data_IF_333629187112
#
_entry.id   IF_333629187112
#
_cell.length_a   1.000
_cell.length_b   1.000
_cell.length_c   1.000
_cell.angle_alpha   90.00
_cell.angle_beta   90.00
_cell.angle_gamma   90.00
#
_symmetry.space_group_name_H-M   'P 1'
#
loop_
_entity.id
_entity.type
_entity.pdbx_description
1 polymer ?
#
# COMPACT_ATOMS: atom_id res chain seq x y z
N UNK A 1 -15.46 -11.43 39.85
CA UNK A 1 -15.01 -12.44 38.55
C UNK A 1 -15.92 -12.31 37.84
N UNK A 2 -16.94 -12.24 37.65
CA UNK A 2 -18.15 -11.62 36.21
C UNK A 2 -17.78 -10.32 35.74
N UNK A 3 -17.75 -9.47 36.44
CA UNK A 3 -17.51 -8.28 35.73
C UNK A 3 -16.29 -8.02 35.23
N UNK A 4 -14.97 -8.87 35.73
CA UNK A 4 -14.06 -9.30 34.73
C UNK A 4 -14.18 -9.97 33.05
N UNK A 5 -14.99 -10.75 33.54
CA UNK A 5 -15.43 -11.67 31.85
C UNK A 5 -16.41 -10.83 30.76
N UNK A 6 -16.96 -10.21 31.90
CA UNK A 6 -17.94 -8.91 30.89
C UNK A 6 -17.42 -8.12 30.16
N UNK A 7 -16.57 -7.54 30.80
CA UNK A 7 -15.70 -6.53 30.55
C UNK A 7 -14.62 -6.77 29.18
N UNK A 8 -14.26 -8.01 29.26
CA UNK A 8 -13.52 -9.18 28.32
C UNK A 8 -13.86 -8.84 27.24
N UNK A 9 -15.20 -9.62 26.95
CA UNK A 9 -15.74 -9.88 25.50
C UNK A 9 -16.51 -8.73 24.95
N UNK A 10 -16.69 -7.59 25.99
CA UNK A 10 -16.84 -6.13 25.58
C UNK A 10 -15.79 -5.66 24.63
N UNK A 11 -14.71 -5.53 25.20
CA UNK A 11 -13.04 -5.35 24.89
C UNK A 11 -12.99 -6.17 23.21
N UNK A 12 -13.18 -7.78 23.94
CA UNK A 12 -12.78 -8.38 22.68
C UNK A 12 -13.88 -8.33 21.30
N UNK A 13 -15.15 -7.77 21.56
CA UNK A 13 -15.92 -7.57 20.50
C UNK A 13 -15.75 -5.99 19.74
N UNK A 14 -15.25 -4.93 20.63
CA UNK A 14 -14.72 -3.85 20.62
C UNK A 14 -13.90 -3.86 19.13
N UNK A 15 -12.65 -4.65 19.58
CA UNK A 15 -11.42 -4.78 18.78
C UNK A 15 -11.83 -5.76 17.88
N UNK A 16 -12.51 -6.55 17.43
CA UNK A 16 -13.22 -7.16 16.21
C UNK A 16 -14.01 -6.28 15.51
N UNK A 17 -14.77 -5.27 16.00
CA UNK A 17 -15.16 -4.36 14.98
C UNK A 17 -14.46 -3.58 14.57
N UNK A 18 -13.49 -3.14 15.28
CA UNK A 18 -12.26 -2.10 14.91
C UNK A 18 -11.81 -2.53 13.44
N UNK A 19 -11.64 -4.22 13.57
CA UNK A 19 -10.66 -5.03 12.77
C UNK A 19 -11.14 -4.82 11.62
N UNK A 20 -12.72 -5.53 11.65
CA UNK A 20 -13.22 -5.39 10.35
C UNK A 20 -13.61 -3.97 9.83
N UNK A 21 -13.23 -2.87 10.51
CA UNK A 21 -14.00 -1.45 10.10
C UNK A 21 -13.18 -0.51 9.28
N UNK A 22 -11.84 -1.46 9.53
CA UNK A 22 -10.15 -0.47 9.23
C UNK A 22 -9.61 -1.59 8.09
N UNK A 23 -9.90 -2.60 8.17
CA UNK A 23 -9.45 -3.59 6.87
C UNK A 23 -9.58 -4.00 5.77
N UNK A 24 -9.25 -3.94 4.66
CA UNK A 24 -9.80 -4.38 3.41
C UNK A 24 -9.53 -6.06 3.49
N UNK A 25 -10.82 -6.46 3.16
CA UNK A 25 -10.97 -8.29 3.53
C UNK A 25 -10.56 -9.23 2.58
N UNK A 26 -10.42 -8.15 1.14
CA UNK A 26 -9.11 -9.09 0.49
C UNK A 26 -8.01 -9.58 0.51
N UNK A 27 -7.16 -8.24 0.78
CA UNK A 27 -6.17 -8.18 1.45
C UNK A 27 -5.62 -8.66 2.79
N UNK A 28 -6.19 -7.85 3.31
CA UNK A 28 -6.33 -7.89 5.24
C UNK A 28 -5.42 -6.40 5.47
N UNK A 29 -4.74 -5.54 4.13
CA UNK A 29 -4.05 -4.43 4.45
C UNK A 29 -4.82 -3.54 5.32
N UNK A 30 -4.67 -2.17 5.91
CA UNK A 30 -5.89 -1.20 6.00
C UNK A 30 -6.62 -0.96 4.96
N UNK A 31 -7.57 -0.21 5.10
CA UNK A 31 -8.62 0.06 3.87
C UNK A 31 -8.43 1.70 3.97
N UNK A 32 -9.36 2.29 3.19
CA UNK A 32 -9.37 3.66 2.71
C UNK A 32 -9.76 4.39 3.98
N UNK A 33 -10.76 4.27 4.88
CA UNK A 33 -11.03 4.90 6.27
C UNK A 33 -10.12 5.09 7.28
N UNK A 34 -9.40 3.61 7.11
CA UNK A 34 -8.41 3.51 8.29
C UNK A 34 -7.32 4.55 7.74
N UNK A 35 -6.90 4.87 6.23
CA UNK A 35 -5.90 5.63 5.95
C UNK A 35 -6.65 7.20 6.32
N UNK A 36 -7.90 7.27 5.77
CA UNK A 36 -8.34 8.90 6.00
C UNK A 36 -8.21 9.37 7.83
N UNK A 37 -8.57 8.15 8.22
CA UNK A 37 -8.78 8.01 10.13
C UNK A 37 -7.26 8.81 10.40
N UNK A 38 -6.30 7.73 9.93
CA UNK A 38 -4.86 8.14 10.30
C UNK A 38 -3.95 9.11 9.85
N UNK A 39 -4.48 9.94 8.41
CA UNK A 39 -3.86 10.95 7.97
C UNK A 39 -4.21 12.42 8.55
N UNK A 40 -5.62 12.46 8.67
CA UNK A 40 -6.69 12.98 9.45
C UNK A 40 -5.93 13.57 11.38
N UNK A 41 -5.15 12.84 11.72
CA UNK A 41 -4.90 12.82 13.18
C UNK A 41 -3.70 13.10 13.00
N UNK A 42 -2.27 12.96 11.75
CA UNK A 42 -1.42 13.12 12.01
C UNK A 42 -0.96 14.72 11.86
N UNK A 43 -0.35 14.70 13.07
CA UNK A 43 -0.50 16.25 13.75
C UNK A 43 0.80 16.66 13.23
N UNK A 44 2.26 15.75 13.25
CA UNK A 44 3.19 16.25 12.79
C UNK A 44 4.07 15.47 11.16
N UNK A 45 3.74 16.30 10.11
CA UNK A 45 4.06 16.04 9.20
C UNK A 45 5.60 16.15 8.22
N UNK A 46 6.48 16.60 9.52
CA UNK A 46 7.90 16.45 9.50
C UNK A 46 8.38 15.12 9.35
N UNK A 47 9.37 15.11 8.47
CA UNK A 47 9.95 13.59 8.24
C UNK A 47 8.88 12.41 7.62
N UNK A 48 7.32 12.98 7.63
CA UNK A 48 6.58 11.79 6.44
C UNK A 48 6.96 11.45 5.74
N UNK A 49 6.89 10.52 5.27
CA UNK A 49 7.23 9.42 4.04
C UNK A 49 6.16 8.75 3.54
N UNK A 50 5.63 9.47 2.56
CA UNK A 50 4.29 8.33 1.58
C UNK A 50 5.06 7.63 0.20
N UNK A 51 4.88 6.28 -0.01
CA UNK A 51 4.87 5.81 -0.88
C UNK A 51 3.38 5.62 -1.48
N UNK A 52 3.13 5.62 -2.41
CA UNK A 52 2.05 5.42 -3.36
C UNK A 52 2.50 4.53 -4.41
N UNK A 53 1.70 3.34 -4.48
CA UNK A 53 1.62 2.00 -5.85
C UNK A 53 0.34 1.86 -6.10
N UNK A 54 0.36 1.52 -7.58
CA UNK A 54 -0.70 1.63 -8.50
C UNK A 54 -0.19 -0.40 -9.11
N UNK A 55 -0.97 -0.76 -9.42
CA UNK A 55 -0.90 -1.96 -10.22
C UNK A 55 -1.42 -2.08 -11.55
N UNK A 56 -0.15 -2.55 -12.47
CA UNK A 56 -0.68 -2.31 -14.08
C UNK A 56 -1.25 -3.50 -14.28
N UNK A 57 -2.05 -3.11 -15.37
CA UNK A 57 -2.46 -4.06 -15.81
C UNK A 57 -3.49 -5.15 -15.48
N UNK A 58 -4.47 -4.69 -13.97
CA UNK A 58 -5.47 -5.74 -13.68
C UNK A 58 -6.45 -5.78 -14.11
N UNK A 59 -6.85 -4.79 -15.00
CA UNK A 59 -8.17 -4.95 -16.13
C UNK A 59 -7.33 -6.07 -17.54
N UNK A 60 -6.71 -5.63 -17.44
CA UNK A 60 -6.44 -7.02 -18.72
C UNK A 60 -6.04 -8.59 -18.03
N UNK A 61 -6.16 -8.61 -16.68
CA UNK A 61 -5.83 -9.75 -16.16
C UNK A 61 -7.54 -10.37 -15.86
N UNK A 62 -8.32 -9.28 -15.44
CA UNK A 62 -9.86 -9.67 -15.34
C UNK A 62 -10.59 -9.62 -16.10
N UNK A 63 -10.19 -8.77 -17.42
CA UNK A 63 -11.18 -9.03 -18.56
C UNK A 63 -10.57 -10.80 -19.40
N UNK A 64 -9.44 -10.88 -19.44
CA UNK A 64 -8.70 -12.36 -19.76
C UNK A 64 -9.16 -13.48 -19.03
N UNK A 65 -8.75 -13.38 -17.68
CA UNK A 65 -9.27 -14.40 -16.74
C UNK A 65 -10.28 -14.40 -15.67
N UNK A 66 -10.44 -13.54 -16.08
CA UNK A 66 -11.68 -13.21 -14.62
C UNK A 66 -11.53 -12.73 -13.31
N UNK A 67 -12.57 -12.08 -13.03
CA UNK A 67 -11.91 -11.52 -11.47
C UNK A 67 -11.18 -12.28 -10.49
N UNK A 68 -11.45 -13.63 -10.15
CA UNK A 68 -10.88 -14.71 -9.33
C UNK A 68 -9.20 -14.28 -9.65
N UNK A 69 -8.49 -14.09 -10.93
CA UNK A 69 -7.35 -13.87 -11.21
C UNK A 69 -7.04 -12.45 -10.74
N UNK A 70 -7.84 -11.23 -11.34
CA UNK A 70 -7.46 -10.08 -10.19
C UNK A 70 -7.55 -10.11 -9.04
N UNK A 71 -8.34 -10.72 -8.30
CA UNK A 71 -8.52 -11.13 -7.38
C UNK A 71 -7.17 -11.47 -6.44
N UNK A 72 -6.70 -12.55 -7.40
CA UNK A 72 -5.40 -12.95 -6.55
C UNK A 72 -4.19 -12.29 -6.53
N UNK A 73 -4.04 -11.33 -8.09
CA UNK A 73 -3.43 -10.75 -8.42
C UNK A 73 -3.02 -9.49 -7.26
N UNK A 74 -4.06 -8.61 -6.86
CA UNK A 74 -4.30 -7.62 -6.05
C UNK A 74 -3.87 -8.53 -4.55
N UNK A 75 -3.76 -9.72 -4.31
CA UNK A 75 -3.47 -10.33 -2.89
C UNK A 75 -2.09 -10.66 -2.93
N UNK A 76 -1.34 -10.99 -4.69
CA UNK A 76 0.09 -11.65 -4.22
C UNK A 76 0.56 -9.90 -4.49
N UNK A 77 0.16 -9.31 -5.01
CA UNK A 77 1.18 -7.30 -4.43
C UNK A 77 0.98 -7.18 -3.05
N UNK A 78 -0.40 -7.08 -2.52
CA UNK A 78 -0.58 -7.12 -1.37
C UNK A 78 0.93 -7.76 -0.51
N UNK A 79 0.86 -8.52 -0.48
CA UNK A 79 1.63 -9.75 0.12
C UNK A 79 3.52 -9.30 -0.01
N UNK A 80 3.65 -9.21 -1.20
CA UNK A 80 4.59 -8.53 -1.55
C UNK A 80 4.98 -7.30 -1.10
N UNK A 81 4.00 -6.35 -1.01
CA UNK A 81 4.19 -4.78 -0.36
C UNK A 81 4.30 -5.10 1.09
N UNK A 82 3.49 -6.19 1.67
CA UNK A 82 3.41 -6.47 3.29
C UNK A 82 5.07 -7.06 3.76
N UNK A 83 5.42 -7.90 2.93
CA UNK A 83 7.00 -8.15 2.97
C UNK A 83 7.81 -7.18 3.62
N UNK A 84 7.84 -6.31 2.89
CA UNK A 84 9.15 -5.05 2.49
C UNK A 84 8.65 -3.94 2.99
N UNK A 85 7.09 -3.75 3.36
CA UNK A 85 7.07 -2.44 3.80
C UNK A 85 6.53 -2.15 5.52
N UNK A 86 6.25 -3.91 6.06
CA UNK A 86 5.13 -3.62 7.29
C UNK A 86 5.80 -3.43 8.75
N UNK A 87 7.25 -3.00 8.49
CA UNK A 87 8.26 -2.71 9.56
C UNK A 87 8.45 -1.64 9.60
N UNK A 88 8.46 -0.92 8.53
CA UNK A 88 8.93 0.67 8.27
C UNK A 88 7.08 0.98 8.60
N UNK A 89 5.91 1.22 7.66
CA UNK A 89 4.82 1.85 8.04
C UNK A 89 3.58 0.84 8.21
N UNK A 90 2.18 1.39 8.06
CA UNK A 90 1.44 1.07 7.71
C UNK A 90 1.02 0.90 6.17
N UNK A 91 0.51 -0.12 5.70
CA UNK A 91 0.43 -0.41 4.41
C UNK A 91 -1.50 -0.20 4.04
N UNK A 92 -1.46 0.20 3.41
CA UNK A 92 -2.99 0.77 3.20
C UNK A 92 -3.69 0.23 1.82
N UNK A 93 -5.25 -0.25 1.61
CA UNK A 93 -5.44 -0.48 0.28
C UNK A 93 -6.26 1.00 -0.06
N UNK A 94 -6.32 1.86 -1.16
CA UNK A 94 -6.87 3.11 -0.93
C UNK A 94 -8.09 3.23 -2.43
N UNK A 95 -7.37 2.11 -3.01
CA UNK A 95 -8.62 1.67 -4.67
C UNK A 95 -8.71 0.73 -4.99
N UNK A 96 -9.07 0.42 -5.79
CA UNK A 96 -9.15 -1.27 -6.67
C UNK A 96 -7.49 -1.70 -7.03
N UNK A 97 -6.91 -1.25 -7.44
CA UNK A 97 -5.57 -1.17 -7.91
C UNK A 97 -4.54 -0.15 -6.90
N UNK A 98 -5.12 0.42 -6.20
CA UNK A 98 -4.58 1.54 -5.74
C UNK A 98 -3.50 1.40 -4.01
N UNK A 99 -2.57 0.85 -3.76
CA UNK A 99 -2.35 1.03 -1.94
C UNK A 99 -1.15 2.44 -2.29
N UNK A 100 -0.57 2.43 -0.47
CA UNK A 100 0.13 3.31 0.02
C UNK A 100 0.43 2.80 1.46
N UNK A 101 1.92 3.43 1.53
CA UNK A 101 2.35 3.67 2.73
C UNK A 101 2.76 4.33 3.84
N UNK A 102 2.28 4.66 4.58
CA UNK A 102 2.85 5.62 5.54
C UNK A 102 3.69 5.41 7.01
N UNK A 103 5.07 6.22 6.64
CA UNK A 103 5.88 5.73 7.30
C UNK A 103 6.28 7.11 8.33
N UNK A 104 6.36 7.23 9.43
CA UNK A 104 6.05 8.51 10.27
C UNK A 104 7.38 9.41 10.26
N UNK A 105 8.34 8.60 10.31
CA UNK A 105 10.18 9.00 9.95
C UNK A 105 10.90 8.50 8.71
N UNK A 106 11.06 9.26 7.66
CA UNK A 106 11.84 8.52 7.00
C UNK A 106 13.18 8.21 6.83
N UNK A 107 13.58 8.55 8.34
CA UNK A 107 14.91 8.80 8.79
C UNK A 107 15.18 7.31 9.23
N UNK A 108 14.18 6.59 9.23
CA UNK A 108 14.27 5.23 10.32
C UNK A 108 14.49 3.69 8.70
N UNK A 109 14.36 4.43 7.31
CA UNK A 109 14.73 3.82 6.45
C UNK A 109 15.18 4.35 5.17
N UNK A 110 16.05 3.11 4.68
CA UNK A 110 16.64 3.73 3.58
C UNK A 110 15.79 2.92 2.11
N UNK A 111 15.50 4.47 1.50
CA UNK A 111 14.42 4.31 0.29
C UNK A 111 14.33 3.42 -0.80
N UNK A 112 15.79 3.81 -0.83
CA UNK A 112 16.85 3.12 -2.41
C UNK A 112 16.73 1.54 -2.09
N UNK A 113 16.76 1.09 -1.19
CA UNK A 113 16.67 0.00 -0.48
C UNK A 113 15.62 -0.96 -0.64
N UNK A 114 14.45 -0.12 -0.12
CA UNK A 114 13.33 -0.67 -0.21
C UNK A 114 12.61 -0.59 -1.21
N UNK A 115 13.01 0.30 -2.46
CA UNK A 115 12.43 0.38 -3.87
C UNK A 115 13.24 -1.17 -4.63
N UNK A 116 14.99 -1.08 -4.07
CA UNK A 116 15.53 -2.24 -4.37
C UNK A 116 14.54 -3.85 -4.09
N UNK A 117 14.41 -3.74 -2.88
CA UNK A 117 13.71 -4.80 -2.38
C UNK A 117 12.51 -5.28 -3.37
N UNK A 118 11.91 -4.22 -3.34
CA UNK A 118 10.55 -4.38 -4.18
C UNK A 118 10.64 -4.72 -5.91
N UNK A 119 11.48 -4.23 -6.17
CA UNK A 119 12.08 -5.07 -7.46
C UNK A 119 12.48 -6.15 -7.56
N UNK A 120 12.90 -6.63 -6.74
CA UNK A 120 13.86 -8.13 -6.55
C UNK A 120 12.93 -9.17 -6.71
N UNK A 121 11.64 -8.80 -5.37
CA UNK A 121 10.32 -9.47 -5.01
C UNK A 121 9.58 -10.04 -6.47
N UNK A 122 9.41 -8.58 -7.00
CA UNK A 122 8.58 -8.87 -8.11
C UNK A 122 9.15 -9.63 -9.31
N UNK A 123 10.59 -9.34 -8.90
CA UNK A 123 10.95 -9.91 -10.14
C UNK A 123 11.34 -11.60 -9.97
N UNK A 124 11.51 -11.80 -8.64
CA UNK A 124 11.57 -13.34 -8.08
C UNK A 124 9.79 -13.98 -8.01
N UNK A 125 8.82 -13.19 -8.17
CA UNK A 125 7.60 -13.68 -8.66
C UNK A 125 7.23 -13.95 -9.79
N UNK A 126 7.72 -13.31 -10.60
CA UNK A 126 7.38 -13.23 -12.04
C UNK A 126 8.33 -14.40 -12.94
N UNK A 127 9.04 -14.65 -12.04
CA UNK A 127 10.13 -15.85 -12.26
C UNK A 127 9.01 -17.19 -12.01
N UNK A 128 8.36 -17.29 -11.14
CA UNK A 128 8.04 -18.22 -10.48
C UNK A 128 6.39 -18.54 -10.82
N UNK A 129 5.61 -17.10 -11.67
CA UNK A 129 4.30 -17.65 -12.19
C UNK A 129 4.21 -17.66 -13.70
N UNK A 130 3.60 -18.51 -14.13
CA UNK A 130 3.61 -19.05 -15.38
C UNK A 130 2.80 -18.05 -16.21
N UNK A 131 1.88 -18.14 -15.64
CA UNK A 131 0.70 -16.82 -16.14
C UNK A 131 0.44 -15.40 -15.91
N UNK A 132 0.86 -15.07 -14.36
CA UNK A 132 0.62 -13.92 -13.89
C UNK A 132 1.99 -13.52 -13.72
N UNK A 133 1.57 -11.55 -14.60
CA UNK A 133 3.25 -11.18 -14.68
C UNK A 133 2.86 -9.63 -13.57
N UNK A 134 3.15 -9.93 -12.40
CA UNK A 134 3.39 -8.76 -11.38
C UNK A 134 3.79 -7.69 -12.26
N UNK A 135 3.48 -6.28 -11.95
CA UNK A 135 3.65 -5.13 -12.50
C UNK A 135 3.45 -3.77 -11.12
N UNK A 136 4.18 -3.59 -10.69
CA UNK A 136 3.56 -2.31 -9.37
C UNK A 136 4.56 -0.94 -9.99
N UNK A 137 3.66 -0.22 -10.50
CA UNK A 137 4.11 1.29 -10.27
C UNK A 137 4.37 1.88 -8.77
N UNK A 138 5.71 2.66 -8.54
CA UNK A 138 6.09 2.71 -7.55
C UNK A 138 6.30 4.40 -7.38
N UNK A 139 5.70 5.45 -6.12
CA UNK A 139 6.43 6.85 -6.27
C UNK A 139 6.65 6.89 -4.76
N UNK A 140 7.21 8.06 -4.58
CA UNK A 140 7.51 8.49 -3.21
C UNK A 140 7.41 10.04 -3.03
N UNK A 141 7.37 10.36 -1.74
CA UNK A 141 7.70 11.55 -1.63
C UNK A 141 8.00 11.52 0.58
N UNK A 142 8.97 12.43 0.16
CA UNK A 142 9.36 12.92 1.19
C UNK A 142 8.60 14.59 1.82
N UNK A 143 7.69 14.46 3.20
CA UNK A 143 7.58 15.88 3.02
C UNK A 143 8.76 16.92 3.73
N UNK A 144 8.33 17.67 3.14
CA UNK A 144 9.31 19.33 2.82
C UNK A 144 8.43 20.08 2.35
N UNK A 145 8.78 21.13 4.13
CA UNK A 145 7.99 22.52 4.69
C UNK A 145 7.78 23.56 3.81
N UNK A 146 8.62 23.58 2.56
CA UNK A 146 8.66 24.51 2.22
C UNK A 146 8.31 24.30 0.75
N UNK A 147 7.70 23.38 0.13
CA UNK A 147 7.01 22.73 -1.07
C UNK A 147 5.41 22.27 -0.58
N UNK A 148 5.18 21.84 0.72
CA UNK A 148 3.77 21.20 1.07
C UNK A 148 3.58 21.97 1.63
N UNK A 149 2.27 22.62 1.62
CA UNK A 149 1.31 23.09 2.87
C UNK A 149 0.64 21.80 3.59
N UNK A 150 0.35 20.73 3.03
CA UNK A 150 -0.30 19.93 3.70
C UNK A 150 -0.13 18.62 3.39
N UNK A 151 -0.84 17.69 3.73
CA UNK A 151 -0.76 16.23 3.17
C UNK A 151 -1.52 15.90 1.92
N UNK A 152 -1.78 16.68 1.14
CA UNK A 152 -2.60 16.60 -0.12
C UNK A 152 -1.38 17.03 -1.25
N UNK A 153 -1.02 18.09 -0.87
CA UNK A 153 0.72 18.60 -1.31
C UNK A 153 1.79 17.27 -1.64
N UNK A 154 2.28 17.11 -0.51
CA UNK A 154 2.83 15.53 -0.46
C UNK A 154 2.19 14.46 -1.04
N UNK A 155 1.03 14.10 -1.15
CA UNK A 155 0.35 13.16 -1.97
C UNK A 155 0.46 13.46 -3.00
N UNK A 156 0.07 14.62 -3.36
CA UNK A 156 0.13 14.99 -5.67
C UNK A 156 1.85 14.50 -5.99
N UNK A 157 2.27 14.72 -4.72
CA UNK A 157 3.79 14.74 -5.24
C UNK A 157 4.78 13.38 -5.51
N UNK A 158 3.52 12.47 -5.01
CA UNK A 158 3.78 11.02 -4.61
C UNK A 158 3.42 10.64 -5.67
N UNK A 159 1.95 10.99 -6.05
CA UNK A 159 1.05 10.21 -7.42
C UNK A 159 2.13 10.70 -8.15
N UNK A 160 2.24 11.97 -8.54
CA UNK A 160 3.23 12.29 -9.72
C UNK A 160 4.54 11.70 -9.89
N UNK A 161 5.37 11.07 -8.79
CA UNK A 161 6.49 10.18 -9.21
C UNK A 161 6.05 9.13 -9.58
N UNK A 162 4.88 8.16 -9.20
CA UNK A 162 4.19 7.10 -9.38
C UNK A 162 3.81 7.14 -10.63
N UNK A 163 3.05 8.29 -11.13
CA UNK A 163 2.69 8.33 -12.73
C UNK A 163 3.81 8.16 -13.61
N UNK A 164 5.12 9.04 -13.39
CA UNK A 164 6.09 8.77 -14.31
C UNK A 164 6.90 7.58 -14.40
N UNK A 165 6.82 6.81 -12.90
CA UNK A 165 7.55 5.45 -12.78
C UNK A 165 6.49 4.23 -14.20
N UNK A 166 4.84 4.59 -13.74
CA UNK A 166 3.97 3.58 -14.04
C UNK A 166 4.21 3.93 -16.18
N UNK A 167 4.63 4.88 -16.47
CA UNK A 167 5.23 5.38 -18.15
C UNK A 167 6.20 4.74 -18.43
N UNK A 168 7.30 4.55 -17.39
CA UNK A 168 8.39 4.01 -17.82
C UNK A 168 8.59 2.50 -17.90
N UNK A 169 7.97 2.03 -16.86
CA UNK A 169 6.98 0.83 -17.09
C UNK A 169 6.63 0.01 -18.16
N UNK A 170 5.60 0.92 -18.69
CA UNK A 170 4.64 0.54 -19.34
C UNK A 170 5.79 0.47 -21.20
N UNK A 171 6.85 1.07 -21.44
CA UNK A 171 7.67 1.75 -22.50
C UNK A 171 8.31 -0.01 -22.64
N UNK A 172 8.98 -0.28 -21.29
CA UNK A 172 9.66 -1.59 -21.09
C UNK A 172 8.54 -3.23 -21.73
N UNK A 173 7.70 -2.63 -21.35
CA UNK A 173 6.58 -4.08 -21.88
C UNK A 173 6.30 -4.66 -23.15
N UNK A 174 6.54 -3.51 -24.10
CA UNK A 174 5.97 -3.58 -25.47
C UNK A 174 7.51 -4.02 -26.42
N UNK A 175 8.71 -4.39 -25.76
CA UNK A 175 10.24 -4.52 -26.35
C UNK A 175 10.08 -6.37 -25.84
#
# INVERSE_FOLDING_TARGET
EYFAGICCLVCRRAALYRELAEKDLLTGCYNRNAYHEDTSRCKKLTNLLLFVFDLNNLKYYNDKFGHDCGDQYITDAAHILRKIFSRHGKLYRIGGDEFCVLIDDHNTCDISHLICCLRKEEAVYNASSRNIHLQIACGYAVFDSRTDADLDALQKRADQDMYENKKQLKTFSYR
#
